data_IF_670203592925
#
_entry.id   IF_670203592925
#
_cell.length_a   1.000
_cell.length_b   1.000
_cell.length_c   1.000
_cell.angle_alpha   90.00
_cell.angle_beta   90.00
_cell.angle_gamma   90.00
#
_symmetry.space_group_name_H-M   'P 1'
#
loop_
_entity.id
_entity.type
_entity.pdbx_description
1 polymer ?
#
# COMPACT_ATOMS: atom_id res chain seq x y z
N UNK A 1 17.29 -1.41 7.54
CA UNK A 1 16.53 -1.05 6.35
C UNK A 1 15.55 -0.46 6.56
N UNK A 2 15.34 0.51 5.57
CA UNK A 2 13.80 1.84 5.71
C UNK A 2 13.22 1.01 4.50
N UNK A 3 12.09 1.67 4.61
CA UNK A 3 11.14 1.09 3.61
C UNK A 3 10.63 2.39 2.78
N UNK A 4 10.53 2.46 1.47
CA UNK A 4 10.45 3.46 0.70
C UNK A 4 8.66 2.56 0.10
N UNK A 5 8.20 3.71 0.31
CA UNK A 5 6.26 3.49 -0.06
C UNK A 5 5.72 4.12 -0.89
N UNK A 6 4.78 3.56 -1.25
CA UNK A 6 4.11 3.94 -2.23
C UNK A 6 2.64 4.61 -1.84
N UNK A 7 2.01 5.39 -1.67
CA UNK A 7 0.82 5.50 -1.40
C UNK A 7 -0.34 5.97 -2.61
N UNK A 8 -1.02 4.99 -2.94
CA UNK A 8 -2.39 5.44 -3.95
C UNK A 8 -3.45 5.85 -3.38
N UNK A 9 -4.00 6.70 -3.21
CA UNK A 9 -5.20 6.82 -2.97
C UNK A 9 -5.63 8.58 -4.51
N UNK A 10 -7.03 8.68 -4.66
CA UNK A 10 -7.76 9.72 -5.10
C UNK A 10 -7.30 10.96 -4.05
N UNK A 11 -7.99 10.70 -3.21
CA UNK A 11 -7.89 12.07 -1.63
C UNK A 11 -6.58 11.85 -1.33
N UNK A 12 -6.22 13.28 -1.49
CA UNK A 12 -5.08 14.26 -1.16
C UNK A 12 -5.41 14.25 0.66
N UNK A 13 -6.45 14.48 1.19
CA UNK A 13 -6.78 14.53 2.20
C UNK A 13 -6.15 13.38 3.26
N UNK A 14 -6.97 11.72 2.19
CA UNK A 14 -6.66 10.53 2.89
C UNK A 14 -5.04 10.32 3.06
N UNK A 15 -4.78 10.71 1.67
CA UNK A 15 -3.09 10.11 1.55
C UNK A 15 -2.44 10.76 2.78
N UNK A 16 -2.73 12.35 3.10
CA UNK A 16 -1.66 12.84 4.32
C UNK A 16 -2.21 12.17 5.81
N UNK A 17 -3.13 11.68 5.62
CA UNK A 17 -3.70 10.70 7.32
C UNK A 17 -2.99 9.40 6.85
N UNK A 18 -3.16 8.82 5.77
CA UNK A 18 -1.93 7.51 5.36
C UNK A 18 -0.60 7.90 6.07
N UNK A 19 -0.21 9.02 5.43
CA UNK A 19 1.02 9.40 5.49
C UNK A 19 1.27 9.29 7.57
N UNK A 20 0.87 10.06 7.74
CA UNK A 20 1.03 10.65 9.34
C UNK A 20 0.62 9.61 10.07
N UNK A 21 0.08 8.11 9.78
CA UNK A 21 -0.18 7.11 10.14
C UNK A 21 0.94 6.23 10.50
N UNK A 22 1.60 6.25 8.97
CA UNK A 22 2.44 5.49 8.91
C UNK A 22 3.95 6.28 9.74
N UNK A 23 4.09 7.38 9.49
CA UNK A 23 4.90 8.11 10.70
C UNK A 23 5.10 7.77 12.32
N UNK A 24 3.73 7.35 12.54
CA UNK A 24 3.11 6.92 13.92
C UNK A 24 3.37 5.47 14.48
N UNK A 25 4.13 4.85 13.28
CA UNK A 25 4.29 3.35 13.57
C UNK A 25 5.67 3.24 14.31
N UNK A 26 6.48 3.84 14.17
CA UNK A 26 7.55 4.03 15.01
C UNK A 26 8.66 2.92 14.01
N UNK A 27 8.12 2.44 12.43
CA UNK A 27 9.04 1.69 11.98
C UNK A 27 9.99 2.13 11.17
N UNK A 28 11.02 1.92 10.53
CA UNK A 28 11.98 2.65 9.94
C UNK A 28 11.66 3.12 8.10
N UNK A 29 11.17 4.17 7.61
CA UNK A 29 10.45 4.85 6.84
C UNK A 29 11.77 5.56 6.03
N UNK A 30 11.64 4.98 4.60
CA UNK A 30 12.61 5.95 3.88
C UNK A 30 12.09 7.03 3.39
N UNK A 31 11.53 7.16 1.79
CA UNK A 31 11.21 8.13 0.76
C UNK A 31 9.62 7.18 0.70
N UNK A 32 8.72 8.37 0.91
CA UNK A 32 7.63 7.82 0.72
C UNK A 32 6.76 8.85 -0.44
N UNK A 33 6.49 8.42 -1.43
CA UNK A 33 5.30 8.99 -2.83
C UNK A 33 4.41 8.65 -2.68
N UNK A 34 3.86 9.52 -3.84
CA UNK A 34 1.85 9.45 -3.59
C UNK A 34 1.73 9.61 -4.96
N UNK A 35 0.48 9.18 -5.42
CA UNK A 35 0.36 8.80 -6.54
C UNK A 35 -1.74 9.08 -6.34
N UNK A 36 -2.28 9.61 -7.32
CA UNK A 36 -3.41 10.10 -7.49
C UNK A 36 -4.39 8.86 -7.87
N UNK A 37 -4.05 7.78 -8.58
CA UNK A 37 -4.66 6.65 -9.57
C UNK A 37 -3.74 5.64 -9.33
N UNK A 38 -3.86 4.85 -9.65
CA UNK A 38 -3.45 3.45 -10.44
C UNK A 38 -1.95 3.51 -11.63
N UNK A 39 -2.31 4.39 -12.82
CA UNK A 39 -1.66 4.38 -14.00
C UNK A 39 -0.55 5.38 -12.86
N UNK A 40 -0.61 6.85 -12.36
CA UNK A 40 0.69 7.71 -11.52
C UNK A 40 1.38 6.35 -10.99
N UNK A 41 0.75 5.50 -9.89
CA UNK A 41 1.20 4.27 -9.04
C UNK A 41 2.30 3.72 -9.87
N UNK A 42 1.95 2.83 -10.61
CA UNK A 42 2.94 2.18 -11.94
C UNK A 42 3.74 3.00 -12.37
N UNK A 43 3.72 4.21 -12.84
CA UNK A 43 4.79 4.97 -13.22
C UNK A 43 5.73 5.10 -12.30
N UNK A 44 5.43 5.44 -11.27
CA UNK A 44 6.14 6.39 -10.06
C UNK A 44 6.67 4.72 -9.70
N UNK A 45 6.12 3.81 -9.86
CA UNK A 45 7.09 2.25 -9.31
C UNK A 45 8.03 2.23 -10.58
N UNK A 46 8.10 2.70 -11.67
CA UNK A 46 8.97 2.22 -13.09
C UNK A 46 10.23 3.20 -12.79
N UNK A 47 10.37 4.42 -11.92
CA UNK A 47 11.04 5.51 -11.58
C UNK A 47 12.14 5.35 -10.35
N UNK A 48 11.13 4.88 -9.19
CA UNK A 48 11.21 4.87 -7.98
C UNK A 48 11.10 3.34 -7.54
N UNK A 49 12.91 3.68 -6.41
CA UNK A 49 12.43 2.20 -5.81
C UNK A 49 11.65 1.83 -4.79
N UNK A 50 10.63 0.64 -4.84
CA UNK A 50 9.28 1.07 -4.00
C UNK A 50 9.71 -0.17 -3.14
N UNK A 51 9.50 -0.73 -1.51
CA UNK A 51 9.32 -1.98 -0.93
C UNK A 51 8.11 -1.92 -0.78
N UNK A 52 6.88 -1.14 -0.65
CA UNK A 52 6.12 -1.37 -0.30
C UNK A 52 4.64 -1.05 -0.50
N UNK A 53 3.93 -0.88 -1.13
CA UNK A 53 2.71 0.07 -1.82
C UNK A 53 1.09 0.46 -1.31
N UNK A 54 0.94 0.67 -0.77
CA UNK A 54 -0.72 0.82 0.04
C UNK A 54 -1.68 1.38 -0.72
N UNK A 55 -2.40 0.85 -1.67
CA UNK A 55 -3.51 1.56 -2.55
C UNK A 55 -5.10 1.03 -2.00
N UNK A 56 -5.51 2.08 -2.48
CA UNK A 56 -6.84 2.27 -2.32
C UNK A 56 -7.73 1.64 -3.51
N UNK A 57 -8.85 0.87 -3.08
CA UNK A 57 -9.40 0.20 -4.31
C UNK A 57 -9.84 0.91 -5.62
N UNK A 58 -11.14 1.95 -4.95
CA UNK A 58 -12.04 3.26 -5.88
C UNK A 58 -11.31 4.40 -5.75
N UNK A 59 -10.80 4.47 -7.34
CA UNK A 59 -9.51 5.59 -7.93
C UNK A 59 -10.42 5.70 -9.18
N UNK A 60 -10.12 7.00 -9.70
CA UNK A 60 -10.44 7.34 -11.32
C UNK A 60 -9.19 6.77 -12.15
N UNK A 61 -9.83 6.45 -13.30
CA UNK A 61 -8.38 6.51 -14.49
C UNK A 61 -8.23 4.70 -14.39
N UNK A 62 -7.49 4.43 -12.86
CA UNK A 62 -7.01 3.12 -12.86
C UNK A 62 -7.18 2.84 -11.47
N UNK A 63 -8.16 1.77 -10.91
CA UNK A 63 -8.62 1.26 -9.89
C UNK A 63 -7.63 0.86 -8.83
N UNK A 64 -7.70 0.10 -7.77
CA UNK A 64 -6.87 -0.39 -7.09
C UNK A 64 -6.78 -1.84 -7.87
N UNK A 65 -7.87 -2.59 -8.11
CA UNK A 65 -8.09 -3.75 -9.08
C UNK A 65 -7.13 -3.76 -9.73
N UNK A 66 -7.01 -3.17 -10.51
CA UNK A 66 -6.59 -2.85 -11.65
C UNK A 66 -5.39 -2.55 -11.54
N UNK A 67 -4.77 -2.02 -10.74
CA UNK A 67 -3.43 -1.57 -10.86
C UNK A 67 -2.79 -2.85 -9.80
N UNK A 68 -3.57 -3.69 -9.48
CA UNK A 68 -2.51 -4.52 -8.43
C UNK A 68 -2.54 -5.67 -9.84
N UNK A 69 -3.76 -6.13 -10.44
CA UNK A 69 -3.44 -7.06 -11.63
C UNK A 69 -2.20 -6.89 -12.30
N UNK A 70 -2.08 -5.44 -12.59
CA UNK A 70 -0.39 -4.90 -13.74
C UNK A 70 0.28 -5.73 -12.67
N UNK A 71 0.30 -5.25 -11.21
CA UNK A 71 1.56 -5.50 -10.58
C UNK A 71 1.64 -7.28 -11.06
N UNK A 72 0.64 -8.30 -10.73
CA UNK A 72 0.92 -9.19 -10.64
C UNK A 72 1.24 -10.11 -11.85
N UNK A 73 1.06 -9.23 -12.79
CA UNK A 73 1.47 -9.82 -14.19
C UNK A 73 2.83 -9.65 -14.81
N UNK A 74 3.30 -8.28 -13.86
CA UNK A 74 4.79 -8.22 -14.41
C UNK A 74 5.67 -8.84 -13.42
N UNK A 75 6.91 -9.76 -14.14
CA UNK A 75 7.93 -10.51 -13.03
C UNK A 75 8.54 -9.40 -12.36
N UNK A 76 8.74 -8.64 -12.52
CA UNK A 76 9.44 -7.59 -12.15
C UNK A 76 8.61 -7.01 -10.76
N UNK A 77 7.39 -6.96 -10.31
CA UNK A 77 6.71 -6.68 -9.33
C UNK A 77 5.38 -7.71 -8.74
N UNK A 78 5.65 -9.02 -9.10
CA UNK A 78 5.08 -9.82 -9.18
C UNK A 78 5.13 -10.27 -7.19
N UNK A 79 6.22 -9.97 -6.64
CA UNK A 79 6.20 -10.12 -5.14
C UNK A 79 6.39 -8.86 -4.38
N UNK A 80 5.81 -8.00 -5.02
CA UNK A 80 5.89 -6.57 -4.03
C UNK A 80 4.77 -6.74 -2.99
N UNK A 81 4.85 -6.10 -1.76
CA UNK A 81 4.03 -5.97 -0.84
C UNK A 81 3.00 -5.13 -0.65
N UNK A 82 1.73 -5.30 -0.87
CA UNK A 82 0.75 -4.56 -1.29
C UNK A 82 -0.33 -4.68 -0.32
N UNK A 83 -0.45 -3.53 -0.06
CA UNK A 83 -1.80 -3.77 1.66
C UNK A 83 -2.83 -2.71 1.04
N UNK A 84 -4.05 -3.17 1.02
CA UNK A 84 -5.14 -2.26 0.23
C UNK A 84 -5.31 -1.74 1.76
N UNK A 85 -5.97 -0.19 1.68
CA UNK A 85 -6.64 0.73 2.50
C UNK A 85 -8.24 0.99 1.74
N UNK A 86 -9.10 0.27 2.54
CA UNK A 86 -10.16 0.84 1.99
C UNK A 86 -11.74 0.70 3.15
N UNK A 87 -12.50 1.50 2.34
CA UNK A 87 -13.86 1.33 3.41
C UNK A 87 -14.44 0.05 2.31
N UNK A 88 -14.33 -0.57 1.41
CA UNK A 88 -14.85 -1.62 0.93
C UNK A 88 -15.07 -2.86 1.91
N UNK A 89 -16.73 -3.15 1.98
CA UNK A 89 -16.85 -4.46 2.60
C UNK A 89 -17.69 -5.48 2.59
N UNK A 90 -17.78 -5.80 0.57
CA UNK A 90 -18.11 -6.56 0.09
C UNK A 90 -16.98 -7.64 0.32
N UNK A 91 -17.48 -8.95 0.90
CA UNK A 91 -16.42 -9.99 1.52
C UNK A 91 -16.08 -10.72 -0.10
N UNK A 92 -16.83 -10.80 -1.20
CA UNK A 92 -16.16 -11.31 -2.54
C UNK A 92 -15.04 -10.20 -2.85
N UNK A 93 -15.29 -9.46 -2.52
CA UNK A 93 -14.24 -8.63 -3.47
C UNK A 93 -12.99 -8.52 -2.43
N UNK A 94 -12.87 -8.46 -1.05
CA UNK A 94 -11.79 -8.46 0.26
C UNK A 94 -11.11 -10.28 -0.13
N UNK A 95 -12.20 -10.87 -0.68
CA UNK A 95 -11.59 -11.99 -0.99
C UNK A 95 -10.64 -12.09 -1.95
N UNK A 96 -11.08 -11.18 -3.05
CA UNK A 96 -10.35 -11.20 -4.16
C UNK A 96 -9.18 -10.55 -4.32
N UNK A 97 -9.14 -9.73 -3.48
CA UNK A 97 -7.84 -9.15 -2.97
C UNK A 97 -6.97 -10.00 -2.16
N UNK A 98 -6.92 -10.65 -1.25
CA UNK A 98 -6.63 -11.54 -0.80
C UNK A 98 -5.86 -12.81 -1.90
N UNK A 99 -6.58 -13.07 -2.59
CA UNK A 99 -5.89 -13.93 -3.88
C UNK A 99 -5.15 -13.53 -4.56
N UNK A 100 -4.97 -12.07 -4.53
CA UNK A 100 -3.87 -11.38 -5.63
C UNK A 100 -2.32 -11.06 -4.80
N UNK A 101 -2.60 -11.68 -3.61
CA UNK A 101 -1.48 -11.36 -3.01
C UNK A 101 -1.58 -10.07 -1.78
N UNK A 102 -2.80 -9.83 -1.58
CA UNK A 102 -2.26 -8.20 -1.14
C UNK A 102 -3.26 -8.43 0.34
N UNK A 103 -2.91 -8.13 1.00
CA UNK A 103 -3.64 -7.24 3.16
C UNK A 103 -4.99 -6.54 2.89
N UNK A 104 -5.91 -6.43 2.92
CA UNK A 104 -6.61 -5.58 3.48
C UNK A 104 -6.68 -5.04 4.36
N UNK A 105 -6.47 -3.47 5.29
CA UNK A 105 -7.01 -2.83 6.12
C UNK A 105 -8.36 -2.25 5.34
N UNK A 106 -9.55 -2.51 6.84
CA UNK A 106 -10.77 -1.62 6.74
C UNK A 106 -10.29 -0.25 7.44
N UNK A 107 -10.90 0.87 6.41
CA UNK A 107 -10.83 2.06 6.93
C UNK A 107 -11.94 2.36 8.03
N UNK A 108 -12.22 3.13 8.86
CA UNK A 108 -10.74 3.49 9.91
C UNK A 108 -10.23 2.64 10.50
N UNK A 109 -9.11 2.95 10.05
CA UNK A 109 -7.67 1.86 10.76
C UNK A 109 -7.02 2.40 11.95
N UNK A 110 -6.60 1.77 12.24
CA UNK A 110 -5.08 2.97 13.85
C UNK A 110 -3.55 1.83 13.61
N UNK A 111 -2.52 3.21 13.62
CA UNK A 111 -1.55 3.14 13.68
C UNK A 111 -0.98 1.69 13.97
N UNK A 112 -1.31 0.76 15.10
CA UNK A 112 -0.78 -0.47 15.30
C UNK A 112 -1.86 -1.58 14.63
N UNK A 113 -2.53 -1.21 14.12
CA UNK A 113 -2.83 -2.28 12.82
C UNK A 113 -2.05 -2.11 11.57
N UNK A 114 -1.54 -1.18 10.92
CA UNK A 114 -1.23 -0.60 10.08
C UNK A 114 0.15 -1.26 10.14
N UNK A 115 1.04 -0.72 11.44
CA UNK A 115 2.04 -1.38 12.39
C UNK A 115 2.41 -2.97 11.95
N UNK A 116 1.35 -3.70 12.22
CA UNK A 116 1.09 -5.00 12.49
C UNK A 116 0.97 -5.90 11.08
N UNK A 117 0.30 -5.39 10.25
CA UNK A 117 0.30 -5.93 8.65
C UNK A 117 1.58 -5.41 8.08
N UNK A 118 2.48 -4.02 8.22
CA UNK A 118 3.49 -3.79 7.55
C UNK A 118 4.89 -4.64 7.75
N UNK A 119 4.56 -4.90 9.39
CA UNK A 119 5.82 -6.08 9.59
C UNK A 119 5.39 -7.53 9.04
N UNK A 120 4.59 -7.97 8.94
CA UNK A 120 3.96 -9.25 8.34
C UNK A 120 4.58 -9.15 6.85
N UNK A 121 3.85 -8.05 6.26
CA UNK A 121 4.05 -8.01 4.70
C UNK A 121 5.31 -7.87 4.30
N UNK A 122 6.19 -7.44 4.64
CA UNK A 122 7.61 -6.47 4.54
C UNK A 122 8.57 -7.44 5.16
N UNK A 123 8.46 -8.07 6.56
CA UNK A 123 9.52 -8.54 7.45
C UNK A 123 10.35 -7.51 8.25
N UNK A 124 9.74 -5.97 7.79
CA UNK A 124 10.81 -5.35 8.59
C UNK A 124 10.65 -5.17 10.12
N UNK A 125 11.52 -5.38 11.16
CA UNK A 125 11.21 -5.07 12.39
C UNK A 125 11.91 -4.17 13.08
N UNK A 126 10.86 -3.60 14.33
CA UNK A 126 11.36 -2.63 15.04
C UNK A 126 12.53 -2.40 15.59
N UNK A 127 12.90 -3.15 15.39
CA UNK A 127 14.76 -3.37 16.49
C UNK A 127 15.77 -2.60 15.46
N UNK A 128 15.34 -2.39 13.73
CA UNK A 128 16.36 -2.03 12.95
C UNK A 128 15.40 -0.29 13.31
N UNK A 129 14.92 0.28 13.43
CA UNK A 129 14.40 1.38 13.91
C UNK A 129 15.10 2.26 15.02
N UNK A 130 15.69 1.17 15.58
CA UNK A 130 16.51 2.18 16.67
C UNK A 130 18.26 2.18 16.57
#
# INVERSE_FOLDING_TARGET
MALNILVVDDSSVMRSIIIKTLKMTGLPLGDIWEARNGEEGLHLLHEKWIDLALIDIHMPVMDGEEMINHLRENNQYENLAVIVISSESDPNKIEMIHRKGATFIHKPFKPETLKEVMIAVTGVSNEEAD
#
